data_IF_754228433196
#
_entry.id   IF_754228433196
#
_cell.length_a   1.000
_cell.length_b   1.000
_cell.length_c   1.000
_cell.angle_alpha   90.00
_cell.angle_beta   90.00
_cell.angle_gamma   90.00
#
_symmetry.space_group_name_H-M   'P 1'
#
loop_
_entity.id
_entity.type
_entity.pdbx_description
1 polymer ?
#
# COMPACT_ATOMS: atom_id res chain seq x y z
N UNK A 1 -59.35 35.52 4.50
CA UNK A 1 -58.00 35.11 3.68
C UNK A 1 -57.47 33.70 4.23
N UNK A 2 -57.66 32.38 3.33
CA UNK A 2 -56.86 31.56 3.97
C UNK A 2 -55.64 31.04 2.96
N UNK A 3 -54.51 30.92 3.89
CA UNK A 3 -53.37 30.49 3.63
C UNK A 3 -53.63 28.37 3.16
N UNK A 4 -53.10 28.29 1.90
CA UNK A 4 -52.82 26.57 2.20
C UNK A 4 -51.36 25.66 2.37
N UNK A 5 -51.83 24.98 3.02
CA UNK A 5 -50.63 23.80 3.66
C UNK A 5 -49.38 23.49 2.34
N UNK A 6 -48.28 23.04 2.64
CA UNK A 6 -47.52 23.02 1.50
C UNK A 6 -47.65 21.33 1.49
N UNK A 7 -47.70 21.24 0.28
CA UNK A 7 -47.88 19.26 -0.46
C UNK A 7 -46.38 18.83 0.41
N UNK A 8 -47.15 17.49 1.26
CA UNK A 8 -45.98 16.70 0.92
C UNK A 8 -45.72 15.34 0.75
N UNK A 9 -44.83 15.66 -0.83
CA UNK A 9 -44.85 14.12 -0.80
C UNK A 9 -43.41 14.48 -2.10
N UNK A 10 -42.30 14.73 -1.90
CA UNK A 10 -40.99 14.58 -2.98
C UNK A 10 -39.74 13.73 -2.21
N UNK A 11 -39.24 12.46 -2.51
CA UNK A 11 -38.44 11.79 -1.60
C UNK A 11 -37.12 12.24 -2.23
N UNK A 12 -36.31 13.28 -1.34
CA UNK A 12 -35.13 13.95 -1.47
C UNK A 12 -33.87 12.56 -2.43
N UNK A 13 -33.73 12.81 -3.48
CA UNK A 13 -32.00 12.04 -4.18
C UNK A 13 -31.13 11.87 -3.17
N UNK A 14 -30.64 12.38 -2.15
CA UNK A 14 -30.35 11.92 -0.83
C UNK A 14 -30.25 10.71 -0.86
N UNK A 15 -31.46 10.32 0.06
CA UNK A 15 -31.91 9.05 0.27
C UNK A 15 -31.13 8.19 -0.40
N UNK A 16 -31.37 8.17 -1.67
CA UNK A 16 -30.70 7.09 -2.68
C UNK A 16 -29.24 6.96 -2.58
N UNK A 17 -28.72 7.82 -2.15
CA UNK A 17 -26.67 7.64 -2.27
C UNK A 17 -26.76 7.29 -0.29
N UNK A 18 -27.31 7.23 0.79
CA UNK A 18 -27.42 6.64 1.67
C UNK A 18 -27.46 5.37 2.25
N UNK A 19 -28.41 4.76 0.93
CA UNK A 19 -29.09 2.82 1.05
C UNK A 19 -28.25 2.15 -0.31
N UNK A 20 -27.06 2.69 -0.67
CA UNK A 20 -26.14 1.87 -1.88
C UNK A 20 -25.15 1.13 -0.51
N UNK A 21 -25.57 0.49 0.07
CA UNK A 21 -24.84 -0.28 0.89
C UNK A 21 -25.00 -1.84 1.22
N UNK A 22 -24.60 -2.49 0.33
CA UNK A 22 -24.51 -4.03 0.40
C UNK A 22 -24.03 -4.15 -1.00
N UNK A 23 -22.35 -4.74 -0.86
CA UNK A 23 -21.82 -5.28 -2.34
C UNK A 23 -20.52 -5.22 -1.76
N UNK A 24 -19.95 -6.31 -1.45
CA UNK A 24 -18.34 -6.95 -1.09
C UNK A 24 -17.57 -7.16 -2.31
N UNK A 25 -17.24 -6.17 -2.82
CA UNK A 25 -16.20 -6.47 -3.72
C UNK A 25 -15.15 -5.22 -3.70
N UNK A 26 -14.11 -5.73 -3.30
CA UNK A 26 -12.98 -5.76 -3.11
C UNK A 26 -11.83 -4.90 -4.02
N UNK A 27 -11.48 -3.68 -4.19
CA UNK A 27 -10.95 -2.99 -5.37
C UNK A 27 -9.39 -3.37 -6.02
N UNK A 28 -9.02 -4.52 -5.67
CA UNK A 28 -7.92 -5.94 -5.88
C UNK A 28 -8.93 -6.59 -7.36
N UNK A 29 -10.13 -6.38 -7.18
CA UNK A 29 -10.98 -7.49 -8.22
C UNK A 29 -11.00 -6.54 -9.48
N UNK A 30 -10.72 -5.39 -9.56
CA UNK A 30 -11.28 -4.39 -10.72
C UNK A 30 -9.88 -4.45 -11.56
N UNK A 31 -8.47 -4.44 -10.98
CA UNK A 31 -7.24 -4.50 -11.46
C UNK A 31 -6.99 -5.13 -12.45
N UNK A 32 -7.61 -6.49 -12.27
CA UNK A 32 -7.24 -7.72 -13.14
C UNK A 32 -8.26 -8.15 -14.33
N UNK A 33 -9.38 -7.73 -14.39
CA UNK A 33 -10.51 -7.86 -16.09
C UNK A 33 -9.60 -6.79 -17.11
N UNK A 34 -8.51 -5.67 -16.78
CA UNK A 34 -8.43 -4.95 -17.99
C UNK A 34 -6.63 -5.84 -18.91
N UNK A 35 -6.21 -6.96 -17.95
CA UNK A 35 -5.03 -7.53 -18.21
C UNK A 35 -5.20 -8.79 -18.83
N UNK A 36 -5.85 -8.98 -20.16
CA UNK A 36 -6.58 -10.21 -20.40
C UNK A 36 -7.03 -11.01 -21.64
N UNK A 37 -6.19 -10.03 -22.67
CA UNK A 37 -6.87 -10.48 -24.30
C UNK A 37 -5.63 -10.47 -24.77
N UNK A 38 -4.42 -11.04 -25.63
CA UNK A 38 -4.02 -10.78 -26.84
C UNK A 38 -2.76 -11.17 -27.06
N UNK A 39 -2.31 -12.61 -26.87
CA UNK A 39 -1.02 -13.44 -26.81
C UNK A 39 -1.24 -14.63 -27.09
N UNK A 40 -1.15 -15.48 -28.50
CA UNK A 40 -0.40 -16.70 -28.39
C UNK A 40 0.48 -16.67 -28.80
N UNK A 41 1.13 -17.88 -28.11
CA UNK A 41 2.88 -18.34 -28.25
C UNK A 41 3.23 -19.44 -29.58
N UNK A 42 4.45 -19.23 -29.66
CA UNK A 42 5.43 -20.21 -30.48
C UNK A 42 5.30 -21.20 -30.81
N UNK A 43 5.24 -21.19 -32.45
CA UNK A 43 5.55 -22.79 -32.47
C UNK A 43 6.62 -23.10 -34.11
N UNK A 44 7.46 -23.74 -34.05
CA UNK A 44 8.65 -24.13 -34.92
C UNK A 44 8.93 -25.90 -34.95
N UNK A 45 9.14 -26.37 -35.65
CA UNK A 45 10.15 -26.37 -36.98
C UNK A 45 9.59 -27.34 -38.48
N UNK A 46 10.81 -27.55 -38.84
CA UNK A 46 11.01 -28.72 -40.26
C UNK A 46 9.86 -28.47 -41.94
N UNK A 47 10.57 -27.81 -42.94
CA UNK A 47 11.59 -28.90 -43.64
C UNK A 47 10.48 -29.33 -44.98
N UNK A 48 11.15 -29.47 -46.04
CA UNK A 48 12.44 -29.60 -47.25
C UNK A 48 11.96 -29.73 -48.30
N UNK A 49 13.07 -29.41 -49.50
CA UNK A 49 13.20 -29.58 -51.09
C UNK A 49 12.19 -28.82 -51.99
N UNK A 50 12.47 -28.71 -53.25
CA UNK A 50 13.54 -28.93 -54.07
C UNK A 50 14.47 -28.25 -54.39
N UNK A 51 15.78 -28.52 -54.94
CA UNK A 51 16.99 -27.92 -55.87
C UNK A 51 17.01 -28.10 -57.61
N UNK A 52 17.51 -28.07 -58.54
CA UNK A 52 19.00 -28.19 -58.56
C UNK A 52 19.29 -26.67 -59.63
N UNK A 53 21.18 -27.02 -59.62
CA UNK A 53 22.71 -26.52 -60.13
C UNK A 53 22.92 -25.45 -60.22
N UNK A 54 24.21 -24.51 -59.88
CA UNK A 54 25.53 -25.21 -60.28
C UNK A 54 25.88 -24.85 -61.80
N UNK A 55 26.85 -24.49 -62.46
CA UNK A 55 28.39 -23.34 -61.64
C UNK A 55 28.73 -22.67 -62.86
N UNK A 56 30.01 -21.70 -62.38
CA UNK A 56 30.78 -22.02 -61.87
C UNK A 56 32.19 -21.06 -62.20
N UNK A 57 33.21 -20.99 -61.46
CA UNK A 57 34.73 -20.87 -61.56
C UNK A 57 35.31 -19.68 -62.26
N UNK A 58 35.91 -18.53 -61.17
CA UNK A 58 37.07 -18.21 -61.17
C UNK A 58 37.68 -17.58 -62.61
N UNK A 59 38.19 -16.08 -62.72
CA UNK A 59 39.11 -15.37 -63.06
C UNK A 59 39.01 -13.94 -63.17
N UNK A 60 40.53 -13.25 -62.48
CA UNK A 60 41.12 -12.01 -62.38
C UNK A 60 41.61 -12.09 -64.05
N UNK A 61 42.33 -10.86 -64.74
CA UNK A 61 42.99 -9.84 -64.06
C UNK A 61 42.25 -8.39 -64.93
N UNK A 62 42.74 -7.14 -64.51
CA UNK A 62 42.76 -5.92 -65.07
C UNK A 62 43.42 -5.90 -66.19
N UNK A 63 43.02 -4.86 -67.67
CA UNK A 63 43.73 -4.01 -67.96
C UNK A 63 43.65 -2.88 -68.21
N UNK A 64 44.46 -2.05 -68.23
CA UNK A 64 44.11 -0.24 -68.31
C UNK A 64 43.66 -0.18 -69.47
N UNK A 65 42.61 1.17 -69.99
CA UNK A 65 42.67 2.15 -71.26
C UNK A 65 42.12 3.18 -71.02
N UNK A 66 43.64 3.78 -71.27
CA UNK A 66 42.89 5.09 -71.14
C UNK A 66 42.23 5.68 -72.54
N UNK A 67 41.80 6.38 -72.35
CA UNK A 67 41.00 6.98 -73.84
C UNK A 67 40.61 8.58 -73.31
N UNK A 68 41.00 9.51 -74.23
CA UNK A 68 41.48 10.83 -73.36
C UNK A 68 40.47 11.77 -74.32
N UNK A 69 39.39 11.98 -74.23
CA UNK A 69 38.65 12.72 -75.21
C UNK A 69 38.37 14.18 -74.51
N UNK A 70 38.68 15.31 -74.63
CA UNK A 70 38.09 16.90 -74.23
C UNK A 70 36.97 17.10 -75.11
N UNK A 71 36.24 17.79 -74.13
CA UNK A 71 34.98 18.27 -74.44
C UNK A 71 34.32 18.95 -73.37
N UNK A 72 35.10 20.34 -72.90
CA UNK A 72 34.49 21.42 -73.29
C UNK A 72 34.20 21.81 -74.92
N UNK A 73 33.31 22.36 -75.29
CA UNK A 73 32.13 23.62 -74.78
C UNK A 73 31.11 23.05 -74.25
N UNK A 74 29.80 23.78 -73.44
CA UNK A 74 29.46 25.13 -74.34
C UNK A 74 29.51 26.19 -72.73
N UNK A 75 30.50 27.48 -72.48
CA UNK A 75 29.86 28.84 -72.54
C UNK A 75 28.46 29.41 -72.79
N UNK A 76 27.14 28.78 -72.53
CA UNK A 76 26.24 29.04 -73.07
C UNK A 76 25.91 30.61 -71.82
N UNK A 77 26.01 31.70 -72.18
CA UNK A 77 26.04 32.68 -71.56
C UNK A 77 24.97 33.35 -71.36
N UNK A 78 24.13 32.50 -70.11
CA UNK A 78 23.04 33.50 -69.59
C UNK A 78 23.24 34.70 -68.46
N UNK A 79 23.04 35.90 -69.58
CA UNK A 79 23.81 37.35 -69.38
C UNK A 79 23.00 37.68 -67.63
N UNK A 80 21.84 36.52 -67.16
CA UNK A 80 21.23 36.97 -65.93
C UNK A 80 21.99 36.12 -64.40
N UNK A 81 22.31 35.05 -64.66
CA UNK A 81 23.20 34.26 -64.05
C UNK A 81 23.63 34.50 -62.42
N UNK A 82 25.08 35.94 -62.94
CA UNK A 82 25.28 37.37 -61.84
C UNK A 82 24.32 37.77 -60.87
N UNK A 83 23.48 38.45 -61.70
CA UNK A 83 22.86 39.22 -60.85
C UNK A 83 21.60 38.37 -59.91
N UNK A 84 21.05 37.51 -60.59
CA UNK A 84 20.45 36.73 -59.80
C UNK A 84 20.92 35.35 -58.29
N UNK A 85 22.17 35.21 -58.72
CA UNK A 85 22.86 35.11 -57.56
C UNK A 85 23.40 36.09 -56.59
N UNK A 86 23.72 37.38 -56.80
CA UNK A 86 24.24 38.07 -56.17
C UNK A 86 22.60 38.85 -55.49
N UNK A 87 21.33 38.68 -56.35
CA UNK A 87 20.57 39.06 -54.98
C UNK A 87 20.13 37.98 -54.23
N UNK A 88 19.88 36.76 -54.48
CA UNK A 88 20.14 35.58 -53.38
C UNK A 88 20.94 35.88 -52.31
N UNK A 89 22.38 36.07 -52.74
CA UNK A 89 23.46 35.95 -51.76
C UNK A 89 23.19 37.43 -50.86
N UNK A 90 22.65 38.53 -51.10
CA UNK A 90 22.09 39.53 -50.51
C UNK A 90 20.95 38.99 -49.60
N UNK A 91 20.28 39.16 -50.28
CA UNK A 91 18.64 38.36 -49.28
C UNK A 91 19.02 37.70 -48.46
N UNK A 92 19.77 36.39 -48.96
CA UNK A 92 19.84 35.25 -47.51
C UNK A 92 20.63 35.86 -46.72
N UNK A 93 21.46 37.30 -46.83
CA UNK A 93 22.30 37.86 -46.17
C UNK A 93 21.84 38.57 -44.78
N UNK A 94 20.53 39.40 -45.61
CA UNK A 94 19.52 40.25 -45.18
C UNK A 94 19.00 39.19 -43.71
N UNK A 95 18.46 38.32 -44.67
CA UNK A 95 17.43 37.69 -43.77
C UNK A 95 18.14 36.97 -42.85
N UNK A 96 19.61 36.67 -42.86
CA UNK A 96 20.56 35.94 -41.68
C UNK A 96 20.86 37.35 -41.06
N UNK A 97 21.14 38.47 -41.44
CA UNK A 97 21.01 39.78 -40.20
C UNK A 97 20.17 39.86 -39.00
N UNK A 98 19.00 39.87 -40.03
CA UNK A 98 17.49 39.94 -39.43
C UNK A 98 17.22 39.36 -38.13
N UNK A 99 17.70 37.59 -38.59
CA UNK A 99 17.37 36.73 -37.82
C UNK A 99 18.61 37.14 -36.53
N UNK A 100 19.70 37.33 -36.82
CA UNK A 100 20.59 37.54 -35.69
C UNK A 100 20.30 38.94 -34.94
N UNK A 101 19.66 39.62 -35.54
CA UNK A 101 19.71 40.99 -34.32
C UNK A 101 17.95 40.45 -33.63
N UNK A 102 17.23 39.90 -34.43
CA UNK A 102 16.16 39.04 -33.50
C UNK A 102 16.73 38.49 -32.37
N UNK A 103 17.79 37.76 -33.20
CA UNK A 103 18.25 36.20 -31.34
C UNK A 103 19.16 37.42 -30.78
N UNK A 104 19.57 38.20 -30.98
CA UNK A 104 20.52 39.52 -30.09
C UNK A 104 19.01 40.10 -29.48
N UNK A 105 17.89 40.60 -29.87
CA UNK A 105 17.33 41.16 -29.06
C UNK A 105 16.27 40.46 -28.57
N UNK A 106 16.39 39.17 -28.15
CA UNK A 106 15.90 37.84 -27.61
C UNK A 106 16.56 38.01 -26.12
N UNK A 107 18.31 37.71 -27.00
CA UNK A 107 18.84 37.59 -25.67
C UNK A 107 19.28 38.49 -24.64
N UNK A 108 19.39 39.83 -25.55
CA UNK A 108 19.09 40.97 -24.59
C UNK A 108 18.09 41.31 -24.01
N UNK A 109 16.75 40.99 -24.26
CA UNK A 109 15.37 41.24 -23.36
C UNK A 109 15.40 39.96 -22.68
N UNK A 110 16.36 38.77 -22.81
CA UNK A 110 15.96 37.37 -21.95
C UNK A 110 15.52 37.93 -20.49
N UNK A 111 15.55 38.44 -20.08
CA UNK A 111 15.70 39.18 -18.18
C UNK A 111 14.24 39.74 -18.60
N UNK A 112 13.82 40.54 -19.61
CA UNK A 112 12.24 41.51 -19.70
C UNK A 112 11.10 40.20 -20.08
N UNK A 113 11.49 38.92 -20.93
CA UNK A 113 10.54 38.23 -21.29
C UNK A 113 10.06 37.20 -20.56
N UNK A 114 10.73 37.29 -18.80
CA UNK A 114 10.08 36.33 -18.20
C UNK A 114 9.98 35.19 -17.96
N UNK A 115 11.47 34.39 -19.11
CA UNK A 115 11.78 33.42 -19.37
C UNK A 115 13.01 33.13 -17.87
N UNK A 116 12.51 33.33 -16.75
CA UNK A 116 13.22 32.72 -15.81
C UNK A 116 13.42 31.42 -15.42
N UNK A 117 14.68 30.78 -16.30
CA UNK A 117 15.03 29.90 -15.64
C UNK A 117 15.33 29.47 -14.83
N UNK A 118 15.30 30.23 -13.72
CA UNK A 118 15.45 30.23 -12.25
C UNK A 118 13.82 29.95 -11.09
N UNK A 119 12.62 30.04 -12.24
CA UNK A 119 11.24 30.20 -11.52
C UNK A 119 10.58 28.63 -11.49
N UNK A 120 10.59 28.14 -12.17
CA UNK A 120 10.56 26.74 -12.41
C UNK A 120 11.77 26.01 -11.97
N UNK A 121 12.72 25.87 -11.14
CA UNK A 121 13.36 24.99 -10.43
C UNK A 121 12.55 25.18 -9.03
N UNK A 122 12.49 26.54 -8.67
CA UNK A 122 12.14 26.86 -7.22
C UNK A 122 10.81 25.91 -6.86
N UNK A 123 10.06 25.74 -7.21
CA UNK A 123 8.53 25.22 -7.25
C UNK A 123 8.73 24.15 -7.90
N UNK A 124 9.36 23.21 -8.80
CA UNK A 124 9.33 21.92 -8.95
C UNK A 124 10.67 21.07 -7.99
N UNK A 125 11.76 21.66 -8.46
CA UNK A 125 12.70 20.33 -8.04
C UNK A 125 12.83 21.15 -6.26
N UNK A 126 12.86 22.54 -5.65
CA UNK A 126 12.80 23.00 -4.66
C UNK A 126 11.40 22.22 -3.35
N UNK A 127 10.68 22.16 -4.42
CA UNK A 127 9.43 21.35 -3.91
C UNK A 127 9.66 19.97 -3.63
N UNK A 128 10.67 19.48 -4.97
CA UNK A 128 10.35 18.05 -4.54
C UNK A 128 11.53 17.55 -3.74
N UNK A 129 12.71 18.33 -3.47
CA UNK A 129 13.49 18.04 -1.96
C UNK A 129 12.89 18.33 -1.26
N UNK A 130 12.29 19.08 -0.85
CA UNK A 130 11.27 19.90 0.53
C UNK A 130 10.34 18.73 0.84
N UNK A 131 9.63 18.29 -0.07
CA UNK A 131 8.94 17.19 0.09
C UNK A 131 9.68 15.79 0.44
N UNK A 132 10.44 15.10 0.42
CA UNK A 132 11.37 14.73 0.65
C UNK A 132 11.48 14.34 2.08
N UNK A 133 12.50 16.06 2.30
CA UNK A 133 12.90 16.52 3.56
C UNK A 133 11.19 16.23 4.90
N UNK A 134 10.34 16.42 4.04
CA UNK A 134 8.97 16.37 4.71
C UNK A 134 8.45 15.28 5.60
N UNK A 135 8.95 14.67 4.50
CA UNK A 135 8.43 12.80 4.13
C UNK A 135 9.30 12.20 5.29
N UNK A 136 10.32 12.49 5.18
CA UNK A 136 11.27 12.05 6.24
C UNK A 136 11.19 11.92 8.06
N UNK A 137 11.15 13.32 8.37
CA UNK A 137 10.60 14.07 8.99
C UNK A 137 8.96 13.59 9.58
N UNK A 138 8.06 13.18 8.98
CA UNK A 138 6.88 12.87 9.61
C UNK A 138 6.77 11.16 10.19
N UNK A 139 5.41 11.05 10.81
CA UNK A 139 5.36 9.95 11.88
C UNK A 139 4.33 9.34 11.36
N UNK A 140 4.00 7.99 11.49
CA UNK A 140 3.04 6.86 11.28
C UNK A 140 2.62 6.90 13.10
N UNK A 141 1.12 7.34 12.90
CA UNK A 141 0.38 7.42 14.17
C UNK A 141 -0.51 5.94 14.03
N UNK A 142 -0.61 5.50 15.08
CA UNK A 142 -2.06 4.64 15.28
C UNK A 142 -2.20 3.50 16.09
N UNK A 143 -3.17 3.25 15.77
CA UNK A 143 -3.90 2.23 17.45
C UNK A 143 -3.78 0.99 17.01
N UNK A 144 -2.75 0.17 17.48
CA UNK A 144 -3.01 -1.36 17.45
C UNK A 144 -3.27 -2.30 18.38
N UNK A 145 -4.63 -3.17 18.17
CA UNK A 145 -4.87 -3.88 19.26
C UNK A 145 -3.88 -4.77 19.40
N UNK A 146 -3.50 -4.88 20.75
CA UNK A 146 -2.67 -5.87 21.28
C UNK A 146 -3.83 -7.37 21.86
N UNK A 147 -4.12 -8.28 21.35
CA UNK A 147 -4.70 -9.39 21.56
C UNK A 147 -3.69 -9.94 22.52
N UNK A 148 -4.26 -10.80 23.71
CA UNK A 148 -2.95 -11.50 24.50
C UNK A 148 -4.34 -12.09 25.77
N UNK A 149 -4.25 -13.76 26.12
CA UNK A 149 -4.90 -14.36 26.76
C UNK A 149 -4.12 -14.58 28.12
N UNK A 150 -4.72 -13.95 29.31
CA UNK A 150 -3.45 -14.15 30.46
C UNK A 150 -4.48 -15.64 31.40
N UNK A 151 -3.37 -16.54 31.52
CA UNK A 151 -4.20 -17.32 32.00
C UNK A 151 -3.82 -17.32 33.35
N UNK A 152 -5.03 -17.28 34.30
CA UNK A 152 -5.33 -17.38 35.30
C UNK A 152 -5.44 -18.87 36.32
N UNK A 153 -4.69 -18.71 37.53
CA UNK A 153 -4.57 -19.58 38.42
C UNK A 153 -5.09 -18.92 39.83
N UNK A 154 -6.52 -19.25 40.44
CA UNK A 154 -6.82 -18.84 41.91
C UNK A 154 -6.89 -20.10 42.48
N UNK A 155 -6.52 -19.77 44.08
CA UNK A 155 -6.83 -20.82 44.94
C UNK A 155 -7.95 -19.68 45.55
N UNK A 156 -9.18 -20.22 45.67
CA UNK A 156 -10.36 -19.81 46.29
C UNK A 156 -10.11 -20.87 47.86
N UNK A 157 -9.96 -19.76 48.86
CA UNK A 157 -10.67 -20.94 50.20
C UNK A 157 -12.08 -20.65 50.53
N UNK A 158 -12.69 -21.83 49.80
CA UNK A 158 -14.49 -22.30 50.39
C UNK A 158 -14.43 -22.80 51.93
N UNK A 159 -15.08 -21.83 52.63
CA UNK A 159 -15.27 -21.69 54.09
C UNK A 159 -16.97 -21.46 53.71
N UNK A 160 -17.81 -22.48 53.60
CA UNK A 160 -19.13 -22.12 54.32
C UNK A 160 -20.00 -23.53 54.88
N UNK A 161 -20.93 -22.89 55.96
CA UNK A 161 -21.92 -23.89 56.55
C UNK A 161 -22.80 -24.27 55.41
N UNK A 162 -22.88 -25.53 55.19
CA UNK A 162 -24.42 -25.78 54.12
C UNK A 162 -24.88 -26.88 54.59
N UNK A 163 -26.12 -27.00 54.22
CA UNK A 163 -27.09 -28.32 54.58
C UNK A 163 -27.21 -29.13 53.21
N UNK A 164 -26.55 -30.79 53.29
CA UNK A 164 -26.06 -31.65 52.61
C UNK A 164 -27.15 -32.28 52.80
N UNK A 165 -27.97 -33.38 51.73
CA UNK A 165 -28.27 -34.24 52.35
C UNK A 165 -27.71 -35.50 51.94
N UNK A 166 -28.21 -36.64 52.52
CA UNK A 166 -27.38 -37.86 52.55
C UNK A 166 -27.45 -38.74 50.87
N UNK A 167 -26.61 -38.84 50.32
CA UNK A 167 -27.59 -39.94 48.97
C UNK A 167 -28.06 -41.48 48.93
N UNK A 168 -27.30 -42.00 50.46
CA UNK A 168 -27.06 -43.56 50.63
C UNK A 168 -27.07 -43.18 52.35
N UNK A 169 -28.20 -44.44 52.37
CA UNK A 169 -28.36 -44.15 54.37
C UNK A 169 -26.82 -44.78 55.03
N UNK A 170 -26.89 -43.78 55.79
CA UNK A 170 -25.51 -43.80 56.49
C UNK A 170 -25.43 -44.55 58.10
N UNK A 171 -24.75 -45.93 58.28
CA UNK A 171 -24.92 -46.68 59.68
C UNK A 171 -24.00 -46.47 60.60
N UNK A 172 -23.93 -45.89 61.55
CA UNK A 172 -23.20 -45.06 62.57
C UNK A 172 -23.27 -46.13 63.81
N UNK A 173 -22.07 -47.21 63.77
CA UNK A 173 -21.99 -48.11 64.73
C UNK A 173 -21.10 -47.72 66.63
N UNK A 174 -21.78 -48.33 67.13
CA UNK A 174 -21.44 -48.07 68.98
C UNK A 174 -21.77 -46.51 68.82
N UNK A 175 -22.66 -45.84 68.89
CA UNK A 175 -23.32 -44.90 68.88
C UNK A 175 -23.73 -44.97 70.50
N UNK A 176 -23.41 -43.79 71.23
CA UNK A 176 -23.99 -43.82 72.39
C UNK A 176 -25.71 -42.84 72.78
N UNK A 177 -26.59 -43.81 73.28
CA UNK A 177 -28.07 -43.46 72.70
C UNK A 177 -28.40 -43.10 74.58
N UNK A 178 -28.72 -41.82 74.24
CA UNK A 178 -29.68 -41.89 75.88
C UNK A 178 -30.97 -41.02 75.69
N UNK A 179 -31.61 -42.26 76.04
CA UNK A 179 -33.35 -42.23 76.07
C UNK A 179 -33.93 -42.17 77.50
N UNK A 180 -34.29 -40.97 77.77
CA UNK A 180 -35.24 -40.35 79.21
C UNK A 180 -36.34 -40.60 78.78
N UNK A 181 -37.02 -41.37 79.31
CA UNK A 181 -38.64 -41.44 78.93
C UNK A 181 -39.54 -41.68 80.33
N UNK A 182 -39.58 -40.99 80.90
CA UNK A 182 -40.16 -40.73 82.29
C UNK A 182 -39.76 -41.70 83.36
N UNK A 183 -40.06 -42.99 83.20
CA UNK A 183 -39.98 -44.72 83.84
C UNK A 183 -38.97 -45.29 83.61
N UNK A 184 -38.36 -45.09 82.30
CA UNK A 184 -37.10 -45.80 81.37
C UNK A 184 -36.26 -44.72 81.06
N UNK A 185 -34.94 -44.97 81.70
CA UNK A 185 -33.81 -44.36 81.45
C UNK A 185 -32.61 -45.43 80.56
N UNK A 186 -32.49 -45.53 79.33
CA UNK A 186 -31.68 -46.02 78.75
C UNK A 186 -30.57 -45.34 78.42
N UNK A 187 -29.37 -45.95 78.74
CA UNK A 187 -27.58 -45.40 78.58
C UNK A 187 -27.16 -46.70 77.73
N UNK A 188 -27.17 -46.74 76.34
CA UNK A 188 -26.02 -47.68 75.90
C UNK A 188 -26.15 -47.44 74.23
N UNK A 189 -24.84 -48.24 74.04
CA UNK A 189 -24.26 -48.16 73.08
C UNK A 189 -25.52 -49.18 71.61
N UNK A 190 -25.67 -48.48 70.73
CA UNK A 190 -26.35 -49.11 69.54
C UNK A 190 -26.26 -48.58 68.32
N UNK A 191 -26.72 -49.63 67.06
CA UNK A 191 -26.30 -48.86 65.72
C UNK A 191 -27.64 -48.25 65.13
N UNK A 192 -27.16 -47.12 64.86
CA UNK A 192 -28.04 -45.92 64.07
C UNK A 192 -27.59 -45.75 62.50
N UNK A 193 -28.67 -46.13 61.70
CA UNK A 193 -28.58 -45.90 60.64
C UNK A 193 -29.38 -44.67 60.19
N UNK A 194 -29.13 -43.66 59.76
CA UNK A 194 -28.95 -42.11 59.11
C UNK A 194 -30.01 -43.22 57.39
N UNK A 195 -31.35 -42.48 57.03
CA UNK A 195 -32.17 -42.49 55.74
C UNK A 195 -31.39 -41.72 55.00
N UNK A 196 -31.41 -42.06 53.68
CA UNK A 196 -30.83 -41.19 52.68
C UNK A 196 -32.22 -40.45 52.49
N UNK A 197 -31.88 -39.28 52.21
CA UNK A 197 -32.32 -37.86 52.01
C UNK A 197 -32.17 -37.30 53.37
N UNK A 198 -31.49 -37.91 54.56
CA UNK A 198 -31.83 -37.15 56.18
C UNK A 198 -30.56 -35.45 56.26
N UNK A 199 -31.34 -34.47 56.50
CA UNK A 199 -30.32 -33.26 55.97
C UNK A 199 -29.52 -33.49 56.95
N UNK A 200 -28.26 -33.10 57.08
CA UNK A 200 -26.87 -32.71 57.52
C UNK A 200 -26.40 -31.04 57.34
N UNK A 201 -26.30 -30.63 58.36
CA UNK A 201 -25.49 -29.79 58.46
C UNK A 201 -24.24 -29.93 58.41
N UNK A 202 -23.29 -29.29 57.70
CA UNK A 202 -21.50 -29.54 57.44
C UNK A 202 -21.37 -28.09 57.09
N UNK A 203 -19.68 -28.35 57.42
CA UNK A 203 -19.07 -26.78 57.48
C UNK A 203 -17.93 -27.44 56.60
N UNK A 204 -17.74 -26.84 55.26
CA UNK A 204 -16.99 -27.28 54.31
C UNK A 204 -15.68 -25.84 54.44
N UNK A 205 -14.54 -26.14 54.67
CA UNK A 205 -13.39 -25.79 54.49
C UNK A 205 -12.02 -26.59 53.46
N UNK A 206 -11.80 -25.72 52.33
CA UNK A 206 -11.24 -26.60 51.31
C UNK A 206 -10.75 -25.54 50.39
N UNK A 207 -9.75 -25.66 49.91
CA UNK A 207 -9.07 -24.75 49.12
C UNK A 207 -10.01 -25.19 47.05
N UNK A 208 -10.39 -24.61 46.60
CA UNK A 208 -10.94 -24.33 45.00
C UNK A 208 -10.10 -24.23 44.34
N UNK A 209 -9.89 -25.14 43.52
CA UNK A 209 -8.75 -24.09 42.23
C UNK A 209 -9.48 -23.71 40.79
N UNK A 210 -9.52 -22.49 40.94
CA UNK A 210 -10.10 -22.32 39.24
C UNK A 210 -8.59 -22.04 38.20
N UNK A 211 -8.85 -23.07 37.20
CA UNK A 211 -7.63 -22.62 36.04
C UNK A 211 -8.58 -22.07 35.06
N UNK A 212 -8.01 -20.85 34.66
CA UNK A 212 -9.32 -20.55 33.17
C UNK A 212 -8.33 -19.60 32.03
N UNK A 213 -8.63 -18.70 31.22
CA UNK A 213 -8.14 -18.16 30.44
C UNK A 213 -8.71 -16.34 29.68
N UNK A 214 -7.91 -15.75 30.69
CA UNK A 214 -8.71 -14.48 30.46
C UNK A 214 -8.26 -13.69 29.21
N UNK A 215 -9.35 -13.62 28.13
CA UNK A 215 -8.43 -12.88 26.61
C UNK A 215 -9.17 -11.43 27.60
N UNK A 216 -7.86 -10.53 26.83
CA UNK A 216 -7.65 -9.28 26.94
C UNK A 216 -7.14 -8.70 25.70
N UNK A 217 -7.80 -7.50 25.07
CA UNK A 217 -7.62 -6.60 23.96
C UNK A 217 -7.05 -4.96 24.43
N UNK A 218 -5.72 -5.12 24.50
CA UNK A 218 -5.23 -3.75 24.82
C UNK A 218 -5.02 -2.88 23.57
N UNK A 219 -5.63 -1.79 23.37
CA UNK A 219 -5.15 -0.96 22.66
C UNK A 219 -4.04 -0.22 22.46
N UNK A 220 -2.85 -0.08 21.91
CA UNK A 220 -1.69 0.29 21.95
C UNK A 220 -1.16 1.36 20.98
N UNK A 221 -1.55 3.07 21.36
CA UNK A 221 -1.36 3.82 20.19
C UNK A 221 0.33 3.61 20.29
N UNK A 222 0.68 3.53 18.93
CA UNK A 222 1.88 3.76 18.44
C UNK A 222 2.43 5.11 17.51
N UNK A 223 3.14 5.92 17.72
CA UNK A 223 3.89 6.65 16.52
C UNK A 223 5.10 6.08 16.10
N UNK A 224 5.38 6.33 14.78
CA UNK A 224 6.61 5.26 14.43
C UNK A 224 7.16 6.55 13.73
N UNK A 225 8.50 7.06 13.54
CA UNK A 225 9.44 8.08 12.91
C UNK A 225 9.90 7.80 11.72
N UNK A 226 9.43 7.80 10.63
CA UNK A 226 9.66 7.27 9.10
C UNK A 226 11.24 7.22 9.09
N UNK A 227 11.93 8.27 9.67
CA UNK A 227 13.61 8.26 9.92
C UNK A 227 14.35 7.10 10.69
N UNK A 228 13.14 6.67 11.27
CA UNK A 228 13.27 5.44 11.96
C UNK A 228 13.12 3.86 11.24
N UNK A 229 12.54 3.82 10.10
CA UNK A 229 12.06 2.82 9.75
C UNK A 229 12.78 2.31 8.34
N UNK A 230 12.65 1.33 7.77
CA UNK A 230 13.47 0.95 6.51
C UNK A 230 12.93 1.86 5.60
N UNK A 231 11.67 2.67 5.59
CA UNK A 231 11.32 3.62 4.46
C UNK A 231 12.63 4.91 4.32
N UNK A 232 13.14 4.94 5.41
CA UNK A 232 14.41 6.15 5.77
C UNK A 232 15.54 6.55 4.23
N UNK A 233 15.75 5.05 4.37
CA UNK A 233 16.72 5.18 3.25
C UNK A 233 16.44 5.25 1.46
N UNK A 234 15.28 4.53 1.06
CA UNK A 234 14.84 5.50 0.15
C UNK A 234 14.49 6.76 -0.29
N UNK A 235 13.56 7.47 0.97
CA UNK A 235 13.65 8.61 0.90
C UNK A 235 14.90 9.57 0.98
N UNK A 236 15.89 9.56 1.57
CA UNK A 236 17.30 9.71 1.49
C UNK A 236 17.47 9.89 0.24
N UNK A 237 18.07 7.99 -0.51
CA UNK A 237 18.31 7.91 -1.81
C UNK A 237 17.75 9.19 -2.78
N UNK A 238 16.12 9.01 -2.82
CA UNK A 238 15.59 10.46 -3.88
C UNK A 238 15.78 11.61 -3.36
N UNK A 239 16.34 12.10 -2.04
CA UNK A 239 16.55 13.51 -1.52
C UNK A 239 17.84 13.23 -2.56
N UNK A 240 18.76 12.40 -2.20
CA UNK A 240 20.44 12.69 -2.71
C UNK A 240 20.54 12.89 -4.17
N UNK A 241 19.34 12.11 -5.17
CA UNK A 241 19.59 12.27 -6.59
C UNK A 241 19.10 13.70 -6.85
N UNK A 242 18.28 14.13 -6.45
CA UNK A 242 17.81 15.30 -6.53
C UNK A 242 18.80 16.64 -5.81
N UNK A 243 19.16 16.29 -5.00
CA UNK A 243 19.99 17.44 -3.82
C UNK A 243 21.34 18.38 -4.66
N UNK A 244 21.95 17.44 -5.26
CA UNK A 244 22.89 18.41 -6.75
C UNK A 244 22.30 19.28 -7.68
N UNK A 245 21.19 18.55 -8.28
CA UNK A 245 20.27 19.77 -9.03
C UNK A 245 19.79 21.12 -8.37
N UNK A 246 19.57 21.08 -7.25
CA UNK A 246 18.73 21.81 -6.37
C UNK A 246 19.67 22.85 -6.04
N UNK A 247 21.22 22.48 -4.99
CA UNK A 247 22.38 23.15 -5.10
C UNK A 247 22.81 24.03 -6.33
N UNK A 248 22.67 23.33 -7.62
CA UNK A 248 23.22 24.57 -8.85
C UNK A 248 22.17 25.53 -9.15
N UNK A 249 21.10 25.23 -8.45
CA UNK A 249 19.97 26.50 -8.55
C UNK A 249 19.25 27.45 -7.58
N UNK A 250 19.82 26.62 -6.67
CA UNK A 250 19.37 27.75 -5.27
C UNK A 250 20.84 27.21 -4.59
N UNK A 251 20.91 28.67 -3.43
CA UNK A 251 21.41 28.70 -2.54
C UNK A 251 21.44 27.67 -1.77
N UNK A 252 22.43 26.58 -1.00
CA UNK A 252 21.79 25.61 -0.58
C UNK A 252 22.08 25.57 0.36
N UNK A 253 21.53 24.89 1.60
CA UNK A 253 21.35 25.36 3.33
C UNK A 253 22.48 24.90 3.87
#
# INVERSE_FOLDING_TARGET
MSQPEPNQNEPSKLKRLLNAGDSDESPISRLQRTVGKNAPAKTTPAAQTTQPKQDGSVSTPKPASKSRAVSKPDAGGFKFLPAFWTVASVLSMTVNIVLLIILALVVQNFKTVGVTLTALPDHLLGGLYHNFVKMDNASIKTRIPVNANIPLNITVPVRATTQITLAEAAVIRNAQVIINTGSLDINASATVTLPANTPLTVNLDFPLQVTDTIPVSLPVDVNIPLNQTELHEPFVGLRQVVEPFYCMLNDCP
#
